data_IF_662410816834
#
_entry.id   IF_662410816834
#
_cell.length_a   1.000
_cell.length_b   1.000
_cell.length_c   1.000
_cell.angle_alpha   90.00
_cell.angle_beta   90.00
_cell.angle_gamma   90.00
#
_symmetry.space_group_name_H-M   'P 1'
#
loop_
_entity.id
_entity.type
_entity.pdbx_description
1 polymer ?
#
# COMPACT_ATOMS: atom_id res chain seq x y z
N UNK A 1 -7.13 -29.86 11.48
CA UNK A 1 -6.48 -29.25 10.78
C UNK A 1 -7.71 -28.16 9.98
N UNK A 2 -7.72 -26.85 10.76
CA UNK A 2 -8.46 -25.77 9.71
C UNK A 2 -7.37 -24.90 9.41
N UNK A 3 -7.70 -25.06 7.94
CA UNK A 3 -7.37 -24.29 6.87
C UNK A 3 -8.28 -22.84 6.41
N UNK A 4 -8.35 -21.70 6.81
CA UNK A 4 -9.13 -20.71 7.01
C UNK A 4 -8.18 -19.39 6.93
N UNK A 5 -7.03 -19.33 6.24
CA UNK A 5 -6.11 -18.06 5.83
C UNK A 5 -5.76 -17.62 4.58
N UNK A 6 -6.25 -18.35 3.83
CA UNK A 6 -5.86 -18.29 2.55
C UNK A 6 -6.83 -17.28 1.22
N UNK A 7 -7.84 -16.86 1.67
CA UNK A 7 -9.09 -16.27 0.90
C UNK A 7 -9.20 -14.65 1.38
N UNK A 8 -8.73 -14.42 2.76
CA UNK A 8 -8.90 -13.12 2.83
C UNK A 8 -7.93 -11.98 2.41
N UNK A 9 -7.03 -12.54 1.11
CA UNK A 9 -6.23 -11.95 1.20
C UNK A 9 -6.34 -11.61 -1.07
N UNK A 10 -7.16 -12.24 -1.57
CA UNK A 10 -7.84 -12.01 -2.49
C UNK A 10 -8.94 -11.22 -3.15
N UNK A 11 -9.56 -10.58 -2.19
CA UNK A 11 -10.74 -9.42 -2.15
C UNK A 11 -9.96 -8.30 -1.45
N UNK A 12 -8.84 -8.07 -2.03
CA UNK A 12 -8.65 -6.50 -1.85
C UNK A 12 -8.94 -5.28 -2.58
N UNK A 13 -9.81 -5.18 -1.85
CA UNK A 13 -11.36 -4.28 -2.87
C UNK A 13 -10.52 -3.82 -4.39
N UNK A 14 -11.14 -4.33 -5.10
CA UNK A 14 -10.88 -3.61 -6.59
C UNK A 14 -11.76 -2.41 -6.59
N UNK A 15 -12.64 -1.84 -5.77
CA UNK A 15 -13.20 -0.67 -5.27
C UNK A 15 -12.57 0.26 -4.57
N UNK A 16 -11.35 0.21 -3.68
CA UNK A 16 -10.14 0.93 -2.96
C UNK A 16 -9.77 2.05 -3.99
N UNK A 17 -9.28 1.52 -4.91
CA UNK A 17 -8.34 2.06 -5.90
C UNK A 17 -9.26 2.87 -6.81
N UNK A 18 -10.94 3.10 -6.69
CA UNK A 18 -11.66 4.25 -7.97
C UNK A 18 -12.05 3.47 -9.07
N UNK A 19 -13.16 4.08 -9.47
CA UNK A 19 -14.33 3.46 -10.63
C UNK A 19 -13.49 3.74 -11.87
N UNK A 20 -12.07 4.44 -12.16
CA UNK A 20 -11.62 4.81 -13.12
C UNK A 20 -10.63 3.94 -13.75
N UNK A 21 -10.24 3.04 -12.97
CA UNK A 21 -9.62 1.59 -13.51
C UNK A 21 -10.36 0.57 -14.09
N UNK A 22 -9.68 -0.09 -15.04
CA UNK A 22 -10.27 -1.38 -15.38
C UNK A 22 -10.14 -2.55 -14.49
N UNK A 23 -10.89 -3.56 -13.97
CA UNK A 23 -11.15 -4.32 -12.78
C UNK A 23 -9.59 -5.31 -13.18
N UNK A 24 -8.69 -5.19 -12.17
CA UNK A 24 -7.56 -5.83 -12.11
C UNK A 24 -6.56 -4.63 -12.15
N UNK A 25 -6.48 -4.05 -12.89
CA UNK A 25 -5.65 -3.09 -13.08
C UNK A 25 -4.73 -2.48 -12.01
N UNK A 26 -5.80 -1.69 -11.30
CA UNK A 26 -5.46 -1.45 -9.76
C UNK A 26 -4.11 -1.76 -9.06
N UNK A 27 -4.97 -2.98 -8.93
CA UNK A 27 -4.29 -4.32 -7.92
C UNK A 27 -3.09 -4.85 -8.78
N UNK A 28 -2.86 -4.62 -10.08
CA UNK A 28 -1.46 -4.79 -10.68
C UNK A 28 -0.39 -4.01 -10.67
N UNK A 29 -1.01 -2.62 -10.26
CA UNK A 29 -0.20 -1.46 -10.30
C UNK A 29 0.54 -1.08 -8.82
N UNK A 30 -0.53 -1.66 -7.96
CA UNK A 30 -0.67 -1.67 -6.77
C UNK A 30 1.11 -2.54 -6.51
N UNK A 31 0.83 -3.42 -7.15
CA UNK A 31 2.13 -4.45 -6.92
C UNK A 31 3.48 -3.91 -7.00
N UNK A 32 3.24 -3.62 -8.13
CA UNK A 32 4.95 -2.94 -8.85
C UNK A 32 4.84 -1.35 -7.68
N UNK A 33 4.06 -0.52 -7.14
CA UNK A 33 4.08 0.13 -6.38
C UNK A 33 4.91 0.32 -5.26
N UNK A 34 4.19 -1.26 -4.41
CA UNK A 34 4.98 -1.52 -3.23
C UNK A 34 5.94 -2.42 -3.13
N UNK A 35 6.50 -2.86 -4.70
CA UNK A 35 8.19 -3.19 -5.28
C UNK A 35 9.12 -2.02 -5.37
N UNK A 36 8.19 -0.74 -5.91
CA UNK A 36 9.37 0.26 -5.86
C UNK A 36 9.52 0.34 -7.44
N UNK A 37 8.81 -0.55 -8.03
CA UNK A 37 9.42 -0.67 -9.30
C UNK A 37 8.52 0.48 -9.82
N UNK A 38 9.02 0.42 -11.28
CA UNK A 38 7.76 1.75 -12.06
C UNK A 38 6.95 0.65 -12.91
N UNK A 39 5.63 1.57 -13.02
CA UNK A 39 4.75 0.89 -13.32
C UNK A 39 5.04 0.68 -15.21
N UNK A 40 4.86 -0.48 -15.89
CA UNK A 40 5.18 -0.95 -17.00
C UNK A 40 4.05 -0.40 -17.92
N UNK A 41 4.48 0.29 -19.43
CA UNK A 41 3.72 0.93 -20.62
C UNK A 41 3.37 -0.36 -21.14
N UNK A 42 2.37 -0.48 -21.76
CA UNK A 42 1.85 -1.25 -22.70
C UNK A 42 3.12 -2.35 -23.88
N UNK A 43 4.03 -0.98 -24.60
CA UNK A 43 5.19 -1.81 -24.77
C UNK A 43 6.46 -1.53 -24.36
N UNK A 44 6.60 -1.76 -22.80
CA UNK A 44 7.41 -2.55 -22.29
C UNK A 44 6.85 -3.78 -21.19
N UNK A 45 6.24 -4.36 -21.58
CA UNK A 45 5.97 -5.63 -21.04
C UNK A 45 6.46 -6.81 -21.46
N UNK A 46 7.27 -7.31 -20.81
CA UNK A 46 9.00 -8.32 -21.02
C UNK A 46 9.97 -7.46 -20.45
N UNK A 47 10.15 -5.91 -20.90
CA UNK A 47 11.61 -5.76 -20.26
C UNK A 47 11.73 -5.19 -18.73
N UNK A 48 12.61 -5.47 -18.83
CA UNK A 48 12.84 -4.83 -16.98
C UNK A 48 12.84 -3.92 -16.72
N UNK A 49 12.79 -3.17 -15.54
CA UNK A 49 12.59 -1.58 -15.12
C UNK A 49 14.36 -1.05 -15.90
N UNK A 50 15.34 -2.02 -15.98
CA UNK A 50 16.48 -1.56 -16.12
C UNK A 50 17.04 -1.22 -17.46
N UNK A 51 16.33 -2.20 -18.27
CA UNK A 51 16.44 -2.22 -19.87
C UNK A 51 15.46 -1.01 -20.16
N UNK A 52 14.58 -0.79 -19.71
CA UNK A 52 13.95 0.36 -19.93
C UNK A 52 14.45 2.04 -19.97
N UNK A 53 15.08 2.05 -18.86
CA UNK A 53 15.60 3.00 -18.37
C UNK A 53 17.09 3.36 -19.07
N UNK A 54 18.00 1.77 -19.46
CA UNK A 54 18.95 2.14 -20.76
C UNK A 54 18.56 2.38 -21.85
N UNK A 55 17.25 2.29 -22.25
CA UNK A 55 16.83 2.42 -23.67
C UNK A 55 16.50 3.70 -23.63
N UNK A 56 15.93 4.35 -22.15
CA UNK A 56 15.66 5.83 -22.37
C UNK A 56 16.80 6.79 -22.07
N UNK A 57 17.55 6.58 -22.05
CA UNK A 57 19.15 7.09 -21.64
C UNK A 57 19.76 6.84 -23.08
N UNK A 58 19.40 6.06 -23.99
CA UNK A 58 20.17 5.77 -25.01
C UNK A 58 19.00 6.62 -26.22
N UNK A 59 18.22 7.36 -25.82
CA UNK A 59 17.65 8.38 -26.41
C UNK A 59 16.54 7.63 -27.42
N UNK A 60 16.33 6.46 -27.31
CA UNK A 60 15.11 5.68 -27.40
C UNK A 60 13.68 6.09 -27.14
N UNK A 61 12.85 6.55 -27.75
CA UNK A 61 11.04 6.85 -27.57
C UNK A 61 10.66 5.53 -27.35
N UNK A 62 10.01 4.93 -26.11
CA UNK A 62 9.00 4.26 -25.92
C UNK A 62 7.90 4.01 -26.24
N UNK A 63 6.91 2.86 -26.55
CA UNK A 63 6.13 3.09 -27.23
C UNK A 63 4.56 3.90 -26.04
N UNK A 64 4.11 4.88 -26.90
CA UNK A 64 3.07 5.67 -25.75
C UNK A 64 3.72 7.10 -25.40
N UNK A 65 4.94 7.15 -25.17
CA UNK A 65 5.06 8.02 -24.69
C UNK A 65 5.30 9.52 -25.67
N UNK A 66 4.78 9.57 -26.96
CA UNK A 66 4.72 10.77 -27.92
C UNK A 66 3.25 11.08 -28.10
N UNK A 67 2.33 10.76 -27.02
CA UNK A 67 0.75 10.96 -26.85
C UNK A 67 0.69 11.63 -26.11
N UNK A 68 1.21 12.99 -25.62
CA UNK A 68 0.44 14.04 -24.48
C UNK A 68 -0.55 13.71 -23.93
N UNK A 69 -1.83 13.31 -24.23
CA UNK A 69 -3.21 13.04 -23.75
C UNK A 69 -3.35 11.86 -23.05
N UNK A 70 -2.54 10.91 -23.88
CA UNK A 70 -2.60 9.55 -22.85
C UNK A 70 -1.49 9.30 -21.60
N UNK A 71 -0.60 10.51 -21.83
CA UNK A 71 0.25 10.35 -20.75
C UNK A 71 -0.39 10.88 -19.56
N UNK A 72 -1.31 11.92 -19.76
CA UNK A 72 -1.59 12.65 -18.89
C UNK A 72 -2.54 11.71 -18.03
N UNK A 73 -3.69 10.72 -18.80
CA UNK A 73 -4.23 10.00 -18.55
C UNK A 73 -3.35 8.74 -17.51
N UNK A 74 -2.59 8.58 -18.03
CA UNK A 74 -1.80 7.21 -17.53
C UNK A 74 -1.05 7.95 -16.06
N UNK A 75 -0.49 9.35 -16.46
CA UNK A 75 0.06 9.74 -14.93
C UNK A 75 -1.52 10.09 -14.09
N UNK A 76 -2.62 10.45 -14.07
CA UNK A 76 -3.64 9.97 -13.39
C UNK A 76 -4.10 8.83 -12.63
N UNK A 77 -4.15 8.04 -13.66
CA UNK A 77 -4.47 6.79 -13.08
C UNK A 77 -3.39 6.51 -12.13
N UNK A 78 -1.76 6.40 -12.16
CA UNK A 78 -0.56 5.55 -11.49
C UNK A 78 -0.63 6.96 -9.93
N UNK A 79 -1.18 8.25 -9.90
CA UNK A 79 -1.57 8.78 -8.95
C UNK A 79 -2.51 8.49 -7.92
N UNK A 80 -3.49 7.73 -8.75
CA UNK A 80 -4.82 7.58 -7.87
C UNK A 80 -4.53 6.23 -7.01
N UNK A 81 -3.62 4.70 -8.18
CA UNK A 81 -3.03 3.98 -7.23
C UNK A 81 -2.44 4.25 -6.09
N UNK A 82 -1.41 5.77 -6.46
CA UNK A 82 -0.56 6.08 -5.29
C UNK A 82 -1.11 6.33 -4.07
N UNK A 83 -2.19 7.45 -4.32
CA UNK A 83 -2.93 8.07 -3.48
C UNK A 83 -3.77 6.93 -2.53
N UNK A 84 -4.07 6.10 -3.07
CA UNK A 84 -4.76 4.99 -2.46
C UNK A 84 -3.84 4.21 -1.73
N UNK A 85 -3.05 3.47 -2.01
CA UNK A 85 -2.12 2.84 -1.13
C UNK A 85 -1.56 4.15 -0.63
N UNK A 86 -1.05 5.26 -0.64
CA UNK A 86 -0.44 6.02 0.81
C UNK A 86 -1.61 6.17 1.37
N UNK A 87 -3.00 6.37 1.48
CA UNK A 87 -4.10 6.21 2.15
C UNK A 87 -3.90 5.09 3.18
N UNK A 88 -4.04 3.90 2.62
CA UNK A 88 -4.15 2.76 3.03
C UNK A 88 -2.91 2.61 3.94
N UNK A 89 -1.69 2.34 3.63
CA UNK A 89 -0.47 2.54 4.72
C UNK A 89 -0.90 3.70 5.78
N UNK A 90 -1.45 4.98 6.21
CA UNK A 90 -1.53 5.97 6.93
C UNK A 90 -2.85 5.35 7.29
N UNK A 91 -3.44 4.55 7.20
CA UNK A 91 -4.47 4.35 7.95
C UNK A 91 -4.29 2.88 8.65
N UNK A 92 -3.43 2.07 8.02
CA UNK A 92 -2.60 1.03 9.04
C UNK A 92 -1.74 1.48 9.58
N UNK A 93 -0.70 2.61 9.51
CA UNK A 93 -0.11 3.19 11.13
C UNK A 93 -0.53 3.72 11.49
N UNK A 94 -2.12 4.28 11.61
CA UNK A 94 -2.84 4.83 12.84
C UNK A 94 -3.44 3.57 13.51
N UNK A 95 -4.21 2.72 12.73
CA UNK A 95 -4.72 1.66 14.04
C UNK A 95 -3.62 0.65 14.61
N UNK A 96 -2.18 0.71 14.12
CA UNK A 96 -1.08 0.63 14.67
C UNK A 96 -0.35 1.04 15.78
N UNK A 97 -0.43 2.89 15.84
CA UNK A 97 -0.07 3.36 16.64
C UNK A 97 -1.41 3.57 17.69
N UNK A 98 -2.66 3.45 17.59
CA UNK A 98 -3.54 3.59 18.19
C UNK A 98 -3.94 2.07 19.16
N UNK A 99 -3.59 1.07 18.56
CA UNK A 99 -3.22 -0.25 19.28
C UNK A 99 -1.72 -0.37 20.52
N UNK A 100 -1.00 0.22 20.10
CA UNK A 100 0.58 0.73 20.57
C UNK A 100 -0.16 1.71 22.13
N UNK A 101 -0.64 2.88 22.13
CA UNK A 101 -1.44 3.59 22.91
C UNK A 101 -2.31 3.15 23.51
N UNK A 102 -3.30 2.25 23.33
CA UNK A 102 -3.97 1.63 24.21
C UNK A 102 -3.20 0.35 25.16
N UNK A 103 -2.26 -0.10 24.33
CA UNK A 103 -1.55 -1.41 25.67
C UNK A 103 -0.80 -0.36 26.39
N UNK A 104 0.00 0.65 26.35
CA UNK A 104 0.70 1.53 26.84
C UNK A 104 -0.34 1.68 28.08
N UNK A 105 -1.41 2.47 27.97
CA UNK A 105 -2.71 2.81 28.92
C UNK A 105 -3.10 1.71 29.34
N UNK A 106 -3.10 0.26 29.48
CA UNK A 106 -3.69 -0.76 29.76
C UNK A 106 -2.31 -1.24 31.04
N UNK A 107 -1.05 -1.02 30.78
CA UNK A 107 -0.29 -1.41 31.24
C UNK A 107 0.05 -0.31 32.20
N UNK A 108 0.33 1.07 32.27
CA UNK A 108 0.01 2.23 33.38
C UNK A 108 -1.03 1.87 34.18
N UNK A 109 -1.94 1.50 33.58
CA UNK A 109 -3.36 1.02 34.81
C UNK A 109 -3.27 -0.33 35.66
N UNK A 110 -2.85 -0.78 35.05
CA UNK A 110 -2.23 -2.48 35.52
C UNK A 110 -1.15 -2.13 36.99
N UNK A 111 -0.18 -0.96 36.46
CA UNK A 111 1.15 -0.74 37.49
C UNK A 111 0.53 0.17 38.36
N UNK A 112 -1.01 0.89 38.02
CA UNK A 112 -1.85 1.79 39.33
C UNK A 112 -2.54 0.79 40.31
N UNK A 113 -3.20 -0.09 39.56
CA UNK A 113 -4.14 -1.06 40.63
C UNK A 113 -3.12 -1.57 41.43
N UNK A 114 -1.58 -2.29 40.93
CA UNK A 114 -1.40 -3.14 41.66
C UNK A 114 -0.62 -2.23 43.15
N UNK A 115 -0.05 -0.99 42.78
CA UNK A 115 0.62 -0.18 43.77
C UNK A 115 -0.63 0.36 44.77
N UNK A 116 -1.72 0.59 44.04
CA UNK A 116 -3.07 0.34 45.05
C UNK A 116 -3.29 -0.69 45.78
N UNK A 117 -3.05 -1.99 45.78
CA UNK A 117 -3.69 -3.38 46.24
C UNK A 117 -2.51 -3.23 47.67
N UNK A 118 -1.26 -3.25 47.22
CA UNK A 118 -0.09 -3.08 47.94
C UNK A 118 -0.44 -2.06 49.14
N UNK A 119 -0.79 -0.52 49.09
CA UNK A 119 -1.30 0.00 49.81
C UNK A 119 -2.33 -0.54 50.94
N UNK A 120 -3.11 -1.22 50.03
CA UNK A 120 -4.36 -1.38 51.16
C UNK A 120 -4.10 -2.96 51.99
N UNK A 121 -3.03 -3.33 52.00
CA UNK A 121 -2.45 -4.43 52.96
C UNK A 121 -1.64 -4.14 54.09
N UNK A 122 -2.06 -3.14 54.97
CA UNK A 122 -1.60 -3.17 56.46
C UNK A 122 -1.42 -4.10 57.40
N UNK A 123 -0.55 -4.82 58.01
CA UNK A 123 -1.13 -5.38 58.79
C UNK A 123 -1.30 -5.35 59.66
#
# INVERSE_FOLDING_TARGET
MPQADSDAMSTLDQRAYGKQLLPGEGAAMASYVQEGKRIPRRGEIGLSAEQIAAFERAGFVMSGSRHQRMNAVRVRKENQVISAEERQSELHQKRQDRARKEADIIAQFREMVDMLQQQQSPS
#
